data_IF_230393898587
#
_entry.id   IF_230393898587
#
_cell.length_a   1.000
_cell.length_b   1.000
_cell.length_c   1.000
_cell.angle_alpha   90.00
_cell.angle_beta   90.00
_cell.angle_gamma   90.00
#
_symmetry.space_group_name_H-M   'P 1'
#
loop_
_entity.id
_entity.type
_entity.pdbx_description
1 polymer ?
#
# COMPACT_ATOMS: atom_id res chain seq x y z
N UNK A 1 -15.07 19.39 15.28
CA UNK A 1 -15.15 17.49 15.77
C UNK A 1 -14.30 16.48 14.48
N UNK A 2 -13.29 16.11 14.63
CA UNK A 2 -12.64 15.26 13.90
C UNK A 2 -13.60 14.41 13.35
N UNK A 3 -13.40 13.61 12.84
CA UNK A 3 -13.95 12.13 12.31
C UNK A 3 -13.23 11.13 12.61
N UNK A 4 -13.34 10.33 13.43
CA UNK A 4 -12.71 9.30 13.43
C UNK A 4 -11.91 8.33 12.29
N UNK A 5 -10.67 8.37 12.19
CA UNK A 5 -10.06 7.17 10.88
C UNK A 5 -9.83 6.36 11.78
N UNK A 6 -10.29 4.97 11.18
CA UNK A 6 -10.02 3.71 11.43
C UNK A 6 -9.09 3.15 10.08
N UNK A 7 -8.19 1.77 10.60
CA UNK A 7 -7.56 1.25 9.78
C UNK A 7 -7.76 -0.21 10.10
N UNK A 8 -8.27 -0.87 8.85
CA UNK A 8 -9.16 -2.22 8.97
C UNK A 8 -8.75 -2.80 7.75
N UNK A 9 -8.65 -3.91 8.21
CA UNK A 9 -8.00 -5.38 7.15
C UNK A 9 -9.44 -5.37 5.98
N UNK A 10 -8.96 -5.27 4.64
CA UNK A 10 -10.50 -5.61 3.37
C UNK A 10 -10.79 -6.69 3.75
N UNK A 11 -12.06 -6.41 3.44
CA UNK A 11 -12.91 -7.88 3.48
C UNK A 11 -14.12 -7.58 1.92
N UNK A 12 -14.48 -8.80 1.57
CA UNK A 12 -15.56 -9.09 0.19
C UNK A 12 -16.28 -8.26 0.29
N UNK A 13 -17.06 -7.46 1.06
CA UNK A 13 -17.86 -6.43 1.10
C UNK A 13 -17.41 -4.90 0.99
N UNK A 14 -16.11 -5.07 0.87
CA UNK A 14 -15.31 -4.03 0.82
C UNK A 14 -15.01 -3.54 -0.66
N UNK A 15 -14.96 -4.91 -1.49
CA UNK A 15 -14.61 -4.79 -2.91
C UNK A 15 -14.99 -3.83 -3.92
N UNK A 16 -16.15 -3.39 -4.03
CA UNK A 16 -16.62 -2.23 -4.88
C UNK A 16 -16.12 -0.63 -4.53
N UNK A 17 -16.30 -0.32 -3.21
CA UNK A 17 -15.75 0.30 -2.80
C UNK A 17 -14.46 0.85 -3.45
N UNK A 18 -13.40 -0.40 -3.40
CA UNK A 18 -11.98 -0.15 -3.43
C UNK A 18 -11.73 -0.28 -4.86
N UNK A 19 -12.63 -1.00 -5.67
CA UNK A 19 -12.52 -0.90 -7.24
C UNK A 19 -12.85 0.55 -8.04
N UNK A 20 -13.97 1.37 -7.22
CA UNK A 20 -14.06 2.66 -7.43
C UNK A 20 -13.00 3.90 -7.04
N UNK A 21 -12.37 3.29 -5.92
CA UNK A 21 -11.53 4.31 -5.60
C UNK A 21 -10.22 4.00 -6.71
N UNK A 22 -9.65 2.87 -7.12
CA UNK A 22 -8.39 2.79 -7.72
C UNK A 22 -9.15 3.23 -9.39
N UNK A 23 -10.38 3.14 -9.42
CA UNK A 23 -10.66 3.52 -10.96
C UNK A 23 -10.63 5.00 -11.02
N UNK A 24 -10.93 5.96 -9.73
CA UNK A 24 -11.07 7.11 -10.14
C UNK A 24 -9.50 7.72 -9.93
N UNK A 25 -8.41 6.62 -9.68
CA UNK A 25 -6.73 6.88 -9.22
C UNK A 25 -6.12 6.78 -10.23
N UNK A 26 -6.51 5.75 -11.42
CA UNK A 26 -5.52 5.37 -12.69
C UNK A 26 -6.46 4.79 -14.12
N UNK A 27 -5.59 5.33 -14.65
CA UNK A 27 -5.98 4.93 -15.69
C UNK A 27 -6.06 3.39 -15.94
N UNK A 28 -7.33 2.68 -16.73
CA UNK A 28 -7.68 1.07 -16.38
C UNK A 28 -6.63 0.57 -16.98
N UNK A 29 -5.52 0.33 -17.60
CA UNK A 29 -4.29 -0.48 -17.72
C UNK A 29 -3.07 -0.17 -16.25
N UNK A 30 -3.44 0.83 -15.91
CA UNK A 30 -2.90 0.65 -14.28
C UNK A 30 -3.70 0.11 -13.05
N UNK A 31 -5.16 -0.42 -13.89
CA UNK A 31 -6.00 -0.80 -12.60
C UNK A 31 -5.96 -2.55 -12.17
N UNK A 32 -5.93 -2.84 -10.76
CA UNK A 32 -5.44 -4.15 -10.39
C UNK A 32 -6.70 -4.69 -11.25
N UNK A 33 -7.09 -6.11 -11.46
CA UNK A 33 -8.59 -6.76 -12.30
C UNK A 33 -8.49 -6.73 -10.67
N UNK A 34 -10.20 -6.88 -10.99
CA UNK A 34 -11.58 -7.59 -9.80
C UNK A 34 -10.45 -8.92 -9.22
N UNK A 35 -10.84 -9.60 -10.56
CA UNK A 35 -10.19 -11.06 -9.35
C UNK A 35 -8.71 -11.03 -8.66
N UNK A 36 -7.97 -10.44 -8.81
CA UNK A 36 -6.85 -10.06 -8.03
C UNK A 36 -7.14 -9.19 -7.03
N UNK A 37 -8.04 -8.42 -7.00
CA UNK A 37 -8.04 -7.68 -5.97
C UNK A 37 -8.78 -8.63 -4.62
N UNK A 38 -9.77 -9.58 -5.19
CA UNK A 38 -10.69 -10.57 -4.31
C UNK A 38 -9.74 -11.74 -3.99
N UNK A 39 -8.64 -11.90 -4.36
CA UNK A 39 -7.82 -13.03 -4.13
C UNK A 39 -6.44 -12.34 -3.27
N UNK A 40 -6.59 -11.19 -3.47
CA UNK A 40 -5.55 -10.62 -2.32
C UNK A 40 -6.87 -10.36 -0.93
N UNK A 41 -7.32 -10.11 -1.08
CA UNK A 41 -8.69 -10.10 0.02
C UNK A 41 -8.75 -11.62 0.64
N UNK A 42 -8.57 -12.38 0.27
CA UNK A 42 -8.73 -14.12 0.59
C UNK A 42 -7.58 -14.14 1.20
N UNK A 43 -6.39 -14.14 0.14
CA UNK A 43 -4.89 -14.64 0.72
C UNK A 43 -4.33 -13.57 2.16
N UNK A 44 -4.51 -12.23 1.41
CA UNK A 44 -3.21 -11.44 2.30
C UNK A 44 -3.89 -10.65 2.69
N UNK A 45 -5.36 -10.53 3.42
CA UNK A 45 -6.05 -9.76 3.85
C UNK A 45 -5.14 -8.63 5.08
N UNK A 46 -4.46 -9.32 5.70
CA UNK A 46 -4.00 -8.83 6.87
C UNK A 46 -2.69 -7.89 6.36
N UNK A 47 -2.20 -7.12 5.29
CA UNK A 47 -1.38 -6.54 4.60
C UNK A 47 -2.33 -6.17 3.30
N UNK A 48 -3.46 -6.19 3.53
CA UNK A 48 -4.15 -5.03 2.94
C UNK A 48 -5.11 -4.42 3.50
N UNK A 49 -4.74 -2.92 3.73
CA UNK A 49 -5.24 -2.55 4.85
C UNK A 49 -6.10 -0.84 4.31
N UNK A 50 -7.10 -0.42 4.84
CA UNK A 50 -8.13 0.10 4.54
C UNK A 50 -8.12 1.52 5.30
N UNK A 51 -8.28 2.63 4.79
CA UNK A 51 -8.49 4.00 5.96
C UNK A 51 -9.94 4.57 5.57
N UNK A 52 -10.72 4.26 6.68
CA UNK A 52 -11.99 4.87 6.28
C UNK A 52 -12.51 5.76 7.43
N UNK A 53 -13.42 6.48 7.26
CA UNK A 53 -14.13 7.14 7.92
C UNK A 53 -15.82 6.04 8.56
N UNK A 54 -17.05 7.19 8.93
CA UNK A 54 -17.82 6.60 9.36
C UNK A 54 -18.69 6.13 7.59
N UNK A 55 -18.46 6.78 7.01
CA UNK A 55 -19.44 6.59 5.77
C UNK A 55 -18.53 6.23 4.44
N UNK A 56 -17.03 6.52 4.40
CA UNK A 56 -16.26 5.99 3.19
C UNK A 56 -14.85 5.40 3.19
N UNK A 57 -14.29 5.01 2.05
CA UNK A 57 -12.98 4.40 1.93
C UNK A 57 -12.49 5.69 1.64
N UNK A 58 -11.53 5.82 2.32
CA UNK A 58 -10.82 7.25 1.85
C UNK A 58 -9.26 6.67 1.58
N UNK A 59 -8.86 5.34 1.86
CA UNK A 59 -7.63 5.04 1.13
C UNK A 59 -7.42 3.96 1.28
N UNK A 60 -6.46 3.20 0.44
CA UNK A 60 -5.98 1.90 0.96
C UNK A 60 -4.17 1.89 0.87
N UNK A 61 -4.21 0.86 1.30
CA UNK A 61 -2.72 0.02 0.99
C UNK A 61 -2.81 -1.45 0.80
N UNK A 62 -2.17 -2.12 0.01
CA UNK A 62 -2.29 -3.18 -1.07
C UNK A 62 -0.67 -3.84 -1.12
N UNK A 63 -0.70 -4.97 -0.05
CA UNK A 63 0.99 -5.31 0.31
C UNK A 63 0.80 -6.79 -0.04
N UNK A 64 1.29 -7.93 -0.37
CA UNK A 64 1.59 -9.50 -0.36
C UNK A 64 3.13 -9.66 -0.53
N UNK A 65 3.11 -11.06 -0.42
CA UNK A 65 4.41 -11.65 -0.20
C UNK A 65 4.95 -11.52 -1.31
N UNK A 66 6.37 -10.89 -1.44
CA UNK A 66 6.77 -11.04 -2.79
C UNK A 66 7.74 -12.63 -3.67
N UNK A 67 7.05 -13.14 -4.92
CA UNK A 67 6.80 -14.17 -5.39
C UNK A 67 8.30 -14.82 -5.19
N UNK A 68 9.74 -14.40 -5.68
CA UNK A 68 10.80 -14.81 -4.84
C UNK A 68 11.38 -14.55 -3.57
N UNK A 69 10.73 -13.97 -3.25
CA UNK A 69 11.26 -13.76 -1.85
C UNK A 69 9.93 -13.27 -1.06
N UNK A 70 9.83 -14.66 -0.32
CA UNK A 70 8.63 -14.56 0.51
C UNK A 70 8.71 -13.95 2.07
N UNK A 71 9.99 -13.91 2.67
CA UNK A 71 10.07 -13.00 3.63
C UNK A 71 10.41 -11.28 3.55
N UNK A 72 9.91 -11.34 2.13
CA UNK A 72 9.48 -9.68 1.81
C UNK A 72 8.61 -9.27 0.78
N UNK A 73 7.38 -8.21 1.99
CA UNK A 73 6.16 -7.43 1.38
C UNK A 73 6.73 -6.90 0.87
N UNK A 74 5.87 -7.03 -0.50
CA UNK A 74 5.81 -5.84 -1.43
C UNK A 74 4.76 -5.43 -1.58
N UNK A 75 4.47 -3.57 -2.25
CA UNK A 75 3.24 -2.91 -1.70
C UNK A 75 3.15 -2.95 -3.11
N UNK A 76 2.02 -3.14 -3.81
CA UNK A 76 1.36 -2.97 -5.20
C UNK A 76 0.62 -1.92 -5.35
N UNK A 77 0.25 -1.15 -4.76
CA UNK A 77 -1.32 -0.34 -4.81
C UNK A 77 -0.96 0.76 -2.76
N UNK A 78 -0.96 1.95 -3.45
CA UNK A 78 -1.46 3.29 -2.16
C UNK A 78 -1.96 4.11 -2.68
N UNK A 79 -3.23 3.77 -2.59
CA UNK A 79 -4.47 4.89 -2.83
C UNK A 79 -4.88 5.61 -2.12
N UNK A 80 -5.16 7.28 -2.10
CA UNK A 80 -5.87 8.09 -1.66
C UNK A 80 -6.80 8.56 -2.21
N UNK A 81 -8.02 8.38 -1.32
CA UNK A 81 -8.69 9.07 -2.10
C UNK A 81 -8.59 11.02 -2.47
N UNK A 82 -9.08 11.49 -3.88
CA UNK A 82 -8.54 12.72 -4.27
C UNK A 82 -8.26 14.04 -3.47
N UNK A 83 -9.94 14.17 -2.57
CA UNK A 83 -10.26 15.00 -1.64
C UNK A 83 -9.23 15.35 -0.16
N UNK A 84 -8.99 13.91 -0.02
CA UNK A 84 -8.33 13.04 1.68
C UNK A 84 -6.52 13.62 1.04
N UNK A 85 -6.59 14.46 -0.14
CA UNK A 85 -4.56 13.55 0.09
C UNK A 85 -4.07 15.04 0.73
N UNK A 86 -2.84 14.62 1.25
CA UNK A 86 -2.19 15.00 2.29
C UNK A 86 -2.72 15.69 3.52
N UNK A 87 -3.16 14.55 4.07
CA UNK A 87 -4.07 14.93 5.66
C UNK A 87 -3.10 13.66 5.84
N UNK A 88 -2.10 12.92 5.72
CA UNK A 88 -1.29 11.89 6.36
C UNK A 88 -1.24 10.55 6.42
N UNK A 89 -3.09 10.43 5.48
CA UNK A 89 -3.37 9.18 5.44
C UNK A 89 -2.99 7.87 4.81
N UNK A 90 -1.99 8.72 3.78
CA UNK A 90 -0.60 7.35 3.06
C UNK A 90 0.23 7.39 4.39
N UNK A 91 0.85 8.20 4.95
CA UNK A 91 1.95 7.37 6.30
C UNK A 91 1.03 6.86 6.86
N UNK A 92 -0.21 7.05 7.40
CA UNK A 92 -1.20 6.15 8.42
C UNK A 92 -0.96 5.04 7.79
N UNK A 93 -1.32 4.84 6.89
CA UNK A 93 -1.14 3.40 6.18
C UNK A 93 -0.02 2.90 6.14
N UNK A 94 0.80 3.62 5.60
CA UNK A 94 2.18 2.71 5.41
C UNK A 94 2.62 1.98 7.00
N UNK A 95 2.55 3.24 7.98
CA UNK A 95 2.51 2.99 9.56
C UNK A 95 2.00 1.43 9.62
N UNK A 96 1.00 1.58 9.60
CA UNK A 96 -0.19 0.88 10.01
C UNK A 96 0.98 -0.79 8.85
N UNK A 97 0.86 -0.57 8.32
CA UNK A 97 1.44 -2.15 6.97
C UNK A 97 2.59 -2.44 7.94
N UNK A 98 3.62 -1.02 8.13
CA UNK A 98 5.36 -1.73 9.20
C UNK A 98 4.49 -2.76 10.38
N UNK A 99 3.68 -1.95 10.89
CA UNK A 99 3.20 -2.87 12.14
C UNK A 99 2.85 -4.28 11.96
N UNK A 100 2.15 -4.41 11.02
CA UNK A 100 1.71 -5.49 10.67
C UNK A 100 2.92 -6.22 9.64
N UNK A 101 3.55 -5.82 9.21
CA UNK A 101 5.13 -6.82 8.75
C UNK A 101 5.65 -6.66 10.08
N UNK A 102 6.29 -6.83 10.70
CA UNK A 102 6.72 -7.26 12.11
C UNK A 102 6.01 -8.16 12.37
N UNK A 103 4.65 -8.08 12.85
CA UNK A 103 3.59 -9.01 13.65
C UNK A 103 4.03 -10.22 12.80
N UNK A 104 4.01 -10.02 11.34
CA UNK A 104 3.99 -11.32 10.42
C UNK A 104 5.23 -11.85 10.08
N UNK A 105 6.22 -11.53 10.91
CA UNK A 105 8.02 -11.40 10.31
C UNK A 105 8.33 -11.29 9.22
N UNK A 106 7.81 -10.17 8.83
CA UNK A 106 8.57 -9.85 7.12
C UNK A 106 9.85 -9.47 7.84
N UNK A 107 10.51 -9.43 6.97
CA UNK A 107 12.26 -8.51 6.80
C UNK A 107 12.17 -7.46 6.39
N UNK A 108 11.36 -7.35 5.42
CA UNK A 108 11.31 -6.08 4.99
C UNK A 108 10.25 -5.74 3.89
N UNK A 109 9.93 -4.50 3.38
CA UNK A 109 8.58 -3.98 2.79
C UNK A 109 9.11 -3.37 1.20
N UNK A 110 9.23 -3.60 0.28
CA UNK A 110 9.46 -3.08 -0.86
C UNK A 110 8.55 -2.65 -2.00
N UNK A 111 8.95 -1.44 -2.50
CA UNK A 111 7.97 -0.39 -3.29
C UNK A 111 8.39 -0.25 -4.57
N UNK A 112 8.14 0.00 -5.58
CA UNK A 112 8.52 1.01 -6.26
C UNK A 112 7.59 2.13 -6.89
N UNK A 113 8.14 3.45 -6.52
CA UNK A 113 8.25 4.83 -6.37
C UNK A 113 8.11 5.68 -7.83
N UNK A 114 6.69 6.21 -8.28
CA UNK A 114 7.48 6.91 -9.13
C UNK A 114 8.27 8.19 -8.83
N UNK A 115 9.08 9.11 -9.57
CA UNK A 115 10.26 10.03 -9.51
C UNK A 115 9.58 10.76 -8.38
N UNK A 116 8.63 11.57 -8.60
CA UNK A 116 8.28 12.77 -8.06
C UNK A 116 7.71 11.98 -6.39
N UNK A 117 7.62 11.28 -6.00
CA UNK A 117 7.95 10.42 -5.04
C UNK A 117 8.22 9.73 -3.90
N UNK A 118 10.21 9.91 -4.56
CA UNK A 118 11.08 9.30 -3.82
C UNK A 118 11.31 9.94 -2.07
N UNK A 119 10.85 11.29 -2.65
CA UNK A 119 10.76 12.17 -1.25
C UNK A 119 10.04 11.75 0.02
N UNK A 120 8.67 11.46 -0.29
CA UNK A 120 7.34 10.98 -0.08
C UNK A 120 7.93 9.54 1.02
N UNK A 121 8.39 8.84 0.20
CA UNK A 121 8.59 7.08 0.91
C UNK A 121 9.72 7.44 1.35
N UNK A 122 10.49 7.85 1.20
CA UNK A 122 12.29 8.61 2.01
C UNK A 122 11.58 9.08 3.85
N UNK A 123 10.83 9.70 3.19
CA UNK A 123 10.01 10.48 4.65
C UNK A 123 9.65 9.43 5.19
N UNK A 124 8.78 7.90 4.58
CA UNK A 124 8.26 7.64 5.76
C UNK A 124 9.26 5.95 5.88
N UNK A 125 10.81 6.60 6.15
CA UNK A 125 11.84 5.33 5.92
C UNK A 125 12.31 4.18 5.13
N UNK A 126 11.72 4.71 4.07
CA UNK A 126 12.10 3.72 2.82
C UNK A 126 12.98 4.79 1.93
N UNK A 127 14.13 3.51 1.51
CA UNK A 127 15.57 3.72 1.51
C UNK A 127 15.59 3.19 -0.15
N UNK A 128 16.32 3.97 -0.85
CA UNK A 128 16.82 3.60 -2.40
C UNK A 128 17.36 2.33 -2.17
N UNK A 129 17.07 1.23 -3.29
CA UNK A 129 17.90 0.71 -3.74
C UNK A 129 19.37 0.20 -4.62
N UNK A 130 20.09 0.10 -4.21
CA UNK A 130 21.59 0.21 -5.15
C UNK A 130 21.10 0.18 -6.49
N UNK A 131 20.33 -1.50 -6.52
CA UNK A 131 19.67 -1.90 -7.95
C UNK A 131 19.37 -1.10 -9.04
N UNK A 132 18.47 0.30 -8.37
CA UNK A 132 18.04 0.86 -8.97
C UNK A 132 18.66 2.29 -9.88
N UNK A 133 19.96 1.87 -9.90
CA UNK A 133 20.52 2.97 -11.02
C UNK A 133 20.12 2.95 -12.65
N UNK A 134 19.37 2.43 -12.46
CA UNK A 134 18.29 2.35 -14.03
C UNK A 134 17.15 2.55 -13.57
N UNK A 135 16.67 3.82 -14.07
CA UNK A 135 15.02 3.43 -13.56
C UNK A 135 14.43 3.13 -15.17
N UNK A 136 13.59 1.68 -14.64
CA UNK A 136 12.51 1.17 -15.57
C UNK A 136 10.79 1.94 -15.29
N UNK A 137 10.42 1.40 -16.60
CA UNK A 137 9.07 1.80 -16.59
C UNK A 137 7.93 1.68 -15.39
N UNK A 138 8.50 0.91 -14.33
CA UNK A 138 8.00 0.53 -13.14
C UNK A 138 8.27 1.38 -12.33
N UNK A 139 9.69 2.23 -12.44
CA UNK A 139 9.63 3.23 -10.99
C UNK A 139 10.84 2.81 -10.38
N UNK A 140 11.48 3.66 -9.29
CA UNK A 140 12.26 3.18 -8.80
C UNK A 140 12.33 2.46 -7.40
N UNK A 141 13.18 1.48 -7.34
CA UNK A 141 12.65 -0.01 -6.24
C UNK A 141 12.96 0.86 -4.93
N UNK A 142 12.64 0.95 -3.70
CA UNK A 142 12.60 1.32 -2.63
C UNK A 142 12.65 -0.07 -1.55
N UNK A 143 13.41 -0.01 -0.16
CA UNK A 143 12.99 -0.99 0.72
C UNK A 143 12.50 -0.20 2.01
N UNK A 144 12.26 -0.53 2.97
CA UNK A 144 12.10 -0.75 4.29
C UNK A 144 12.52 -2.09 5.14
N UNK A 145 13.74 -2.03 6.05
CA UNK A 145 14.14 -3.29 6.69
C UNK A 145 13.07 -3.01 8.18
N UNK A 146 12.73 -4.31 8.54
CA UNK A 146 12.20 -4.44 9.95
C UNK A 146 13.13 -4.78 10.71
N UNK A 147 13.31 -3.84 11.80
CA UNK A 147 14.72 -3.73 12.93
C UNK A 147 14.71 -4.75 13.63
N UNK A 148 13.58 -5.22 14.00
CA UNK A 148 13.19 -6.29 14.82
C UNK A 148 13.17 -7.78 14.20
N UNK A 149 13.04 -7.80 12.73
CA UNK A 149 13.29 -9.65 12.53
C UNK A 149 14.26 -10.18 13.09
#
# INVERSE_FOLDING_TARGET
>A
MEIPIKIIQASKSDLPEIEALQASSFPIEKQQPSHILEESIRKSADTFLLARDENQLLGYVLGSPHPHNPQCLEIHSLVIEADHQRQGLGTLLLAALKDAAVELDYKAIRLKSPEELLSYFEMNGFIDEETSLYATNQGFSMIWFNLFF
#
